data_IF_968748376130
#
_entry.id   IF_968748376130
#
_cell.length_a   1.000
_cell.length_b   1.000
_cell.length_c   1.000
_cell.angle_alpha   90.00
_cell.angle_beta   90.00
_cell.angle_gamma   90.00
#
_symmetry.space_group_name_H-M   'P 1'
#
loop_
_entity.id
_entity.type
_entity.pdbx_description
1 polymer ?
#
# COMPACT_ATOMS: atom_id res chain seq x y z
N UNK A 1 4.85 14.49 21.23
CA UNK A 1 6.08 13.79 19.99
C UNK A 1 7.40 14.28 19.85
N UNK A 2 8.17 13.72 19.46
CA UNK A 2 9.71 14.03 19.66
C UNK A 2 10.06 15.71 19.28
N UNK A 3 10.51 16.29 20.46
CA UNK A 3 10.68 17.20 20.55
C UNK A 3 10.67 18.67 19.47
N UNK A 4 9.28 18.72 19.54
CA UNK A 4 8.21 19.69 18.97
C UNK A 4 8.95 19.84 17.41
N UNK A 5 9.66 18.80 16.60
CA UNK A 5 10.19 18.61 14.87
C UNK A 5 9.38 17.80 14.12
N UNK A 6 7.96 17.24 14.99
CA UNK A 6 7.75 16.87 13.63
C UNK A 6 7.47 17.68 11.92
N UNK A 7 7.73 16.61 10.74
CA UNK A 7 7.65 17.43 9.46
C UNK A 7 6.12 17.78 9.69
N UNK A 8 5.50 18.93 8.75
CA UNK A 8 4.43 19.07 7.96
C UNK A 8 3.42 17.86 7.38
N UNK A 9 4.28 17.25 6.92
CA UNK A 9 3.87 15.96 6.16
C UNK A 9 4.74 14.90 6.03
N UNK A 10 4.35 13.74 6.42
CA UNK A 10 5.14 12.79 6.12
C UNK A 10 4.35 11.19 5.35
N UNK A 11 5.15 10.55 4.65
CA UNK A 11 4.71 9.56 3.74
C UNK A 11 4.72 8.32 5.11
N UNK A 12 3.32 7.67 5.24
CA UNK A 12 3.16 6.91 6.18
C UNK A 12 2.51 5.59 5.41
N UNK A 13 2.89 4.41 5.95
CA UNK A 13 2.06 3.13 5.41
C UNK A 13 0.65 3.33 6.32
N UNK A 14 -0.30 2.59 5.62
CA UNK A 14 -1.72 2.62 5.99
C UNK A 14 -1.67 1.72 7.84
N UNK A 15 -0.40 0.66 7.84
CA UNK A 15 -0.29 -0.24 9.00
C UNK A 15 0.25 0.90 10.30
N UNK A 16 0.57 1.84 9.95
CA UNK A 16 0.81 2.79 10.95
C UNK A 16 -0.15 4.17 11.34
N UNK A 17 -1.41 3.91 10.44
CA UNK A 17 -2.34 5.01 10.72
C UNK A 17 -3.19 4.78 12.56
N UNK A 18 -3.11 3.55 12.72
CA UNK A 18 -4.13 3.27 14.39
C UNK A 18 -2.73 3.99 15.50
N UNK A 19 -1.63 3.46 14.94
CA UNK A 19 -1.03 3.98 16.11
C UNK A 19 -0.64 5.92 16.22
N UNK A 20 -0.18 6.08 15.09
CA UNK A 20 0.12 7.56 15.05
C UNK A 20 -0.98 8.35 15.33
N UNK A 21 -2.61 7.74 14.76
CA UNK A 21 -3.66 8.82 15.83
C UNK A 21 -3.86 8.43 16.93
N UNK A 22 -3.55 7.38 17.69
CA UNK A 22 -3.67 7.34 19.13
C UNK A 22 -2.43 8.15 20.08
N UNK A 23 -1.53 8.29 18.92
CA UNK A 23 -0.62 9.60 19.96
C UNK A 23 -1.13 11.01 19.50
N UNK A 24 -2.22 11.33 19.03
CA UNK A 24 -2.77 12.36 18.68
C UNK A 24 -1.71 13.85 17.95
N UNK A 25 -1.00 12.46 16.80
CA UNK A 25 0.29 13.83 16.53
C UNK A 25 -0.80 13.58 15.08
N UNK A 26 -1.23 13.55 14.18
CA UNK A 26 -2.25 13.31 13.05
C UNK A 26 -3.22 14.62 12.92
N UNK A 27 -3.58 15.61 11.78
CA UNK A 27 -4.33 16.47 11.70
C UNK A 27 -5.37 15.96 10.72
N UNK A 28 -6.60 15.79 11.19
CA UNK A 28 -7.88 15.45 10.19
C UNK A 28 -7.64 16.04 8.43
N UNK A 29 -7.58 15.49 7.93
CA UNK A 29 -7.65 15.60 7.01
C UNK A 29 -8.87 16.33 6.00
N UNK A 30 -8.33 17.80 5.31
CA UNK A 30 -9.40 18.68 4.78
C UNK A 30 -9.91 17.95 3.57
N UNK A 31 -11.29 17.35 3.65
CA UNK A 31 -11.93 17.02 2.82
C UNK A 31 -12.50 17.69 1.24
N UNK A 32 -12.81 18.90 1.76
CA UNK A 32 -12.97 19.93 1.04
C UNK A 32 -11.60 20.33 0.02
N UNK A 33 -10.73 19.71 -0.08
CA UNK A 33 -9.63 20.24 -0.77
C UNK A 33 -9.49 18.54 -1.48
N UNK A 34 -9.24 17.55 -0.38
CA UNK A 34 -9.06 16.04 -0.93
C UNK A 34 -10.63 15.35 -0.96
N UNK A 35 -10.96 15.69 -1.90
CA UNK A 35 -12.61 14.66 -2.16
C UNK A 35 -11.82 13.26 -2.15
N UNK A 36 -12.94 12.54 -1.08
CA UNK A 36 -12.72 10.90 -1.47
C UNK A 36 -12.85 10.34 -2.46
N UNK A 37 -13.52 11.33 -3.28
CA UNK A 37 -14.24 10.01 -4.76
C UNK A 37 -12.97 10.43 -5.97
N UNK A 38 -12.00 11.37 -5.64
CA UNK A 38 -10.31 11.81 -6.27
C UNK A 38 -9.77 10.31 -6.05
N UNK A 39 -10.35 9.59 -5.24
CA UNK A 39 -9.26 8.41 -4.99
C UNK A 39 -10.06 6.87 -4.89
N UNK A 40 -9.04 6.00 -5.31
CA UNK A 40 -9.63 4.57 -4.84
C UNK A 40 -10.05 3.84 -3.62
N UNK A 41 -11.03 3.59 -3.44
CA UNK A 41 -12.29 3.04 -1.97
C UNK A 41 -10.95 2.82 -1.15
N UNK A 42 -10.51 1.66 -1.80
CA UNK A 42 -9.63 0.90 -0.77
C UNK A 42 -8.75 1.36 -0.29
N UNK A 43 -8.07 2.32 -0.89
CA UNK A 43 -6.83 3.34 -0.94
C UNK A 43 -7.17 4.36 0.47
N UNK A 44 -8.24 4.82 -0.15
CA UNK A 44 -8.48 6.26 0.88
C UNK A 44 -8.95 5.26 2.33
N UNK A 45 -9.78 4.36 2.20
CA UNK A 45 -9.80 4.04 3.76
C UNK A 45 -8.41 3.29 4.29
N UNK A 46 -7.39 3.22 3.93
CA UNK A 46 -6.59 3.06 4.54
C UNK A 46 -5.85 4.25 5.64
N UNK A 47 -6.30 5.52 5.51
CA UNK A 47 -5.91 6.77 5.89
C UNK A 47 -6.89 6.62 7.13
N UNK A 48 -8.37 6.11 7.05
CA UNK A 48 -9.25 6.56 7.66
C UNK A 48 -9.14 5.68 8.97
N UNK A 49 -9.17 6.31 10.01
CA UNK A 49 -9.11 6.00 11.58
C UNK A 49 -10.62 6.37 12.19
N UNK A 50 -11.20 5.42 13.02
CA UNK A 50 -12.71 5.44 13.78
C UNK A 50 -13.58 7.14 12.95
N UNK A 51 -14.05 6.44 11.30
CA UNK A 51 -14.55 7.11 10.43
C UNK A 51 -14.27 8.61 10.44
N UNK A 52 -12.60 8.76 10.82
CA UNK A 52 -12.18 9.89 10.50
C UNK A 52 -10.76 10.34 9.74
N UNK A 53 -10.42 10.89 8.33
CA UNK A 53 -9.63 10.54 7.57
C UNK A 53 -8.65 11.42 8.17
N UNK A 54 -7.19 10.77 8.32
CA UNK A 54 -5.90 11.59 8.76
C UNK A 54 -4.81 11.08 7.33
N UNK A 55 -5.19 10.93 6.58
CA UNK A 55 -4.28 10.38 5.63
C UNK A 55 -4.48 10.41 4.41
N UNK A 56 -3.92 11.21 3.19
CA UNK A 56 -4.23 11.40 1.63
C UNK A 56 -3.44 10.11 1.07
N UNK A 57 -4.00 9.59 0.00
CA UNK A 57 -3.43 8.45 -0.91
C UNK A 57 -2.20 9.47 -1.41
N UNK A 58 -1.63 8.71 -1.48
CA UNK A 58 -0.05 9.88 -2.00
C UNK A 58 0.42 8.42 -3.79
N UNK A 59 0.69 7.20 -3.63
CA UNK A 59 0.54 6.32 -4.48
C UNK A 59 0.09 4.77 -4.37
N UNK A 60 -0.74 4.00 -5.19
CA UNK A 60 -1.23 2.73 -4.57
C UNK A 60 -0.06 1.20 -5.58
N UNK A 61 0.19 0.61 -5.35
CA UNK A 61 1.16 -0.58 -5.94
C UNK A 61 0.40 -1.56 -5.98
N UNK A 62 0.65 -2.44 -6.63
CA UNK A 62 -0.04 -3.91 -6.66
C UNK A 62 1.72 -4.54 -6.90
N UNK A 63 1.10 -5.82 -6.39
CA UNK A 63 2.50 -6.80 -6.44
C UNK A 63 2.03 -8.39 -7.98
N UNK A 64 3.45 -7.83 -8.86
CA UNK A 64 3.41 -8.82 -9.66
C UNK A 64 4.27 -9.78 -9.72
N UNK A 65 4.21 -10.60 -10.33
CA UNK A 65 5.21 -12.02 -10.41
C UNK A 65 6.17 -11.34 -11.49
N UNK A 66 7.54 -11.44 -11.06
CA UNK A 66 8.45 -11.51 -11.89
C UNK A 66 9.40 -12.99 -12.06
N UNK A 67 9.95 -12.90 -13.06
CA UNK A 67 10.49 -14.32 -13.55
C UNK A 67 11.31 -14.61 -14.46
N UNK A 68 12.49 -15.69 -14.87
CA UNK A 68 13.24 -15.90 -15.61
C UNK A 68 12.39 -16.60 -16.32
N UNK A 69 12.45 -16.19 -18.09
CA UNK A 69 11.27 -16.87 -18.95
C UNK A 69 12.25 -17.87 -19.72
N UNK A 70 13.78 -17.24 -19.97
CA UNK A 70 14.32 -18.23 -20.53
C UNK A 70 14.64 -19.56 -19.45
N UNK A 71 14.75 -19.43 -18.67
CA UNK A 71 14.92 -20.63 -17.59
C UNK A 71 13.89 -21.31 -17.26
N UNK A 72 12.75 -21.16 -17.42
CA UNK A 72 11.61 -21.64 -17.70
C UNK A 72 11.19 -22.46 -18.77
N UNK A 73 11.95 -21.84 -19.43
CA UNK A 73 11.78 -22.26 -21.09
C UNK A 73 12.40 -23.44 -21.54
N UNK A 74 13.84 -23.68 -20.46
CA UNK A 74 14.80 -24.49 -20.19
C UNK A 74 14.27 -25.47 -19.75
N UNK A 75 13.92 -25.43 -18.47
CA UNK A 75 12.67 -26.42 -17.53
C UNK A 75 11.67 -26.99 -18.26
N UNK A 76 11.17 -26.61 -19.54
CA UNK A 76 10.01 -27.12 -20.30
C UNK A 76 8.81 -26.45 -19.66
N UNK A 77 8.60 -25.10 -19.10
CA UNK A 77 7.37 -23.97 -18.46
C UNK A 77 7.24 -23.12 -19.70
N UNK A 78 6.19 -23.02 -20.49
CA UNK A 78 6.10 -22.43 -21.01
C UNK A 78 4.86 -21.30 -20.78
N UNK A 79 4.27 -21.33 -20.07
CA UNK A 79 3.44 -20.48 -19.69
C UNK A 79 3.65 -19.76 -17.98
N UNK A 80 3.19 -18.81 -18.19
CA UNK A 80 2.93 -17.69 -17.22
C UNK A 80 2.50 -18.88 -15.82
N UNK A 81 2.89 -18.13 -14.85
CA UNK A 81 2.82 -19.36 -13.40
C UNK A 81 0.99 -18.68 -12.97
N UNK A 82 0.04 -19.49 -13.26
CA UNK A 82 -1.33 -19.13 -12.92
C UNK A 82 -1.49 -19.49 -10.93
N UNK A 83 -0.83 -20.50 -10.63
CA UNK A 83 -1.27 -21.03 -9.03
C UNK A 83 -0.19 -21.21 -8.60
N UNK A 84 -0.03 -21.49 -7.21
CA UNK A 84 0.63 -21.65 -6.36
C UNK A 84 1.70 -22.61 -6.36
N UNK A 85 1.15 -23.91 -7.54
CA UNK A 85 2.22 -25.06 -7.71
C UNK A 85 2.45 -24.86 -8.95
N UNK A 86 2.11 -23.89 -9.83
CA UNK A 86 3.35 -24.04 -11.19
C UNK A 86 4.18 -22.52 -10.55
N UNK A 87 3.54 -21.47 -9.03
CA UNK A 87 5.07 -21.18 -9.26
C UNK A 87 6.05 -21.71 -8.25
N UNK A 88 5.51 -23.05 -7.63
CA UNK A 88 6.78 -24.18 -7.46
C UNK A 88 7.31 -24.69 -8.40
N UNK A 89 7.04 -24.64 -9.49
CA UNK A 89 6.90 -25.51 -10.35
C UNK A 89 8.50 -24.74 -11.32
N UNK A 90 8.06 -23.46 -11.35
CA UNK A 90 9.19 -22.61 -11.28
C UNK A 90 10.74 -22.65 -10.62
N UNK A 91 10.58 -22.85 -9.22
CA UNK A 91 11.38 -22.32 -8.37
C UNK A 91 12.18 -24.23 -8.06
N UNK A 92 11.97 -24.85 -8.83
CA UNK A 92 12.92 -26.04 -8.32
C UNK A 92 12.79 -27.08 -9.81
#
# INVERSE_FOLDING_TARGET
AAASKLPDIAQMGGSYMGEFSELGVLEPVDTKTFHEKDFFPSSWKQGVVDDTAYGVPWYVDTRVVYYRTDLAEKAGITEAPKTWKDMKALAT
#
